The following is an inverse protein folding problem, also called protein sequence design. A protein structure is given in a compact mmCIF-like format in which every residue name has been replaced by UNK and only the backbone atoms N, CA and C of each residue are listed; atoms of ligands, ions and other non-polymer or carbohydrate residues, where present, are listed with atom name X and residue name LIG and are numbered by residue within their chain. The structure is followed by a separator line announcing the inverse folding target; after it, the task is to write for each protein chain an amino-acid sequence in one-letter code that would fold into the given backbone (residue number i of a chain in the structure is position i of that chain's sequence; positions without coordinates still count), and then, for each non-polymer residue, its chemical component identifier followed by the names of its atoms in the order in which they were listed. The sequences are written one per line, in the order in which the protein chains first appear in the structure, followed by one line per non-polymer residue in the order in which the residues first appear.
data_IF_947430227578
#
_entry.id   IF_947430227578
#
_cell.length_a   1.000
_cell.length_b   1.000
_cell.length_c   1.000
_cell.angle_alpha   90.00
_cell.angle_beta   90.00
_cell.angle_gamma   90.00
#
_symmetry.space_group_name_H-M   'P 1'
#
loop_
_entity.id
_entity.type
_entity.pdbx_description
1 polymer ?
#
# COMPACT_ATOMS: atom_id res chain seq x y z
N UNK A 1 -14.57 -25.10 22.32
CA UNK A 1 -13.45 -24.72 21.84
C UNK A 1 -13.17 -23.63 20.90
N UNK A 2 -12.00 -22.88 20.94
CA UNK A 2 -11.64 -21.93 20.30
C UNK A 2 -10.78 -21.96 18.56
N UNK A 3 -11.85 -20.99 17.79
CA UNK A 3 -11.31 -20.90 16.46
C UNK A 3 -9.74 -20.05 16.11
N UNK A 4 -8.72 -20.76 15.69
CA UNK A 4 -7.34 -20.35 15.32
C UNK A 4 -7.18 -18.96 14.52
N UNK A 5 -8.52 -18.90 13.33
CA UNK A 5 -8.54 -18.01 12.70
C UNK A 5 -9.66 -16.72 13.08
N UNK A 6 -10.32 -17.05 14.60
CA UNK A 6 -11.35 -15.40 15.21
C UNK A 6 -10.12 -14.32 15.35
N UNK A 7 -10.49 -13.18 15.17
CA UNK A 7 -10.09 -12.14 14.82
C UNK A 7 -11.04 -10.80 15.60
N UNK A 8 -10.30 -10.42 16.66
CA UNK A 8 -11.28 -8.93 17.59
C UNK A 8 -11.22 -8.10 16.71
N UNK A 9 -11.94 -6.95 16.59
CA UNK A 9 -11.84 -5.58 16.21
C UNK A 9 -12.59 -4.40 17.02
N UNK A 10 -12.20 -3.96 17.57
CA UNK A 10 -13.08 -3.09 18.62
C UNK A 10 -12.92 -1.78 18.11
N UNK A 11 -14.04 -0.87 17.71
CA UNK A 11 -13.53 0.96 17.53
C UNK A 11 -14.46 1.79 18.82
N UNK A 12 -13.91 2.68 18.70
CA UNK A 12 -14.82 3.73 20.08
C UNK A 12 -14.80 5.00 18.73
N UNK A 13 -15.87 5.83 19.02
CA UNK A 13 -16.26 7.31 18.11
C UNK A 13 -15.68 8.18 19.09
N UNK A 14 -15.67 8.18 20.68
CA UNK A 14 -14.67 8.90 21.34
C UNK A 14 -13.97 9.87 20.91
N UNK A 15 -13.38 10.55 20.98
CA UNK A 15 -12.26 11.75 21.03
C UNK A 15 -11.43 11.40 22.32
N UNK A 16 -10.24 10.54 22.16
CA UNK A 16 -8.82 10.51 23.25
C UNK A 16 -10.18 9.50 24.86
N UNK A 17 -10.65 8.67 24.48
CA UNK A 17 -11.09 7.82 25.84
C UNK A 17 -10.16 7.84 26.76
N UNK A 18 -10.19 7.58 27.98
CA UNK A 18 -8.80 7.37 29.40
C UNK A 18 -8.80 6.37 29.04
N UNK A 19 -8.27 5.50 28.12
CA UNK A 19 -7.80 3.97 28.51
C UNK A 19 -6.39 4.16 29.72
N UNK A 20 -7.73 2.61 30.92
CA UNK A 20 -6.33 3.27 31.75
C UNK A 20 -5.32 1.98 31.40
N UNK A 21 -4.23 1.99 31.72
CA UNK A 21 -2.87 1.63 31.56
C UNK A 21 -2.86 -0.11 31.07
N UNK A 22 -3.72 -0.70 31.76
CA UNK A 22 -3.69 -2.35 32.03
C UNK A 22 -4.25 -2.15 30.18
N UNK A 23 -5.58 -1.52 29.84
CA UNK A 23 -6.04 -1.75 28.66
C UNK A 23 -4.96 -1.17 27.50
N UNK A 24 -4.18 -0.67 27.62
CA UNK A 24 -2.96 0.37 26.97
C UNK A 24 -1.98 -0.96 26.55
N UNK A 25 -1.65 -2.04 27.37
CA UNK A 25 -1.05 -2.81 27.52
C UNK A 25 -1.64 -4.50 27.23
N UNK A 26 -2.65 -4.72 26.75
CA UNK A 26 -3.78 -5.61 26.31
C UNK A 26 -3.91 -5.84 24.70
N UNK A 27 -4.30 -4.09 24.41
CA UNK A 27 -4.52 -4.18 23.30
C UNK A 27 -3.85 -3.05 22.25
N UNK A 28 -3.62 -3.19 21.42
CA UNK A 28 -3.06 -2.40 20.34
C UNK A 28 -4.33 -0.71 19.99
N UNK A 29 -3.58 0.08 20.60
CA UNK A 29 -4.72 1.51 20.38
C UNK A 29 -3.97 2.06 19.04
N UNK A 30 -5.30 2.10 18.28
CA UNK A 30 -4.54 3.01 16.73
C UNK A 30 -5.77 4.19 16.63
N UNK A 31 -4.76 5.44 16.31
CA UNK A 31 -5.18 6.55 16.10
C UNK A 31 -5.86 6.77 14.80
N UNK A 32 -7.07 7.02 14.53
CA UNK A 32 -7.36 7.76 13.07
C UNK A 32 -8.65 8.83 13.23
N UNK A 33 -7.90 9.60 14.22
CA UNK A 33 -8.02 11.27 13.91
C UNK A 33 -7.75 11.70 12.77
N UNK A 34 -8.33 12.53 12.06
CA UNK A 34 -8.28 13.50 10.40
C UNK A 34 -7.20 14.56 10.95
N UNK A 35 -6.22 14.84 10.84
CA UNK A 35 -5.10 15.38 10.72
C UNK A 35 -5.68 17.15 10.62
N UNK A 36 -5.84 18.26 10.92
CA UNK A 36 -6.06 19.57 9.91
C UNK A 36 -5.61 19.82 8.38
N UNK A 37 -4.35 19.07 8.47
CA UNK A 37 -3.67 18.90 6.83
C UNK A 37 -4.43 17.87 6.28
N UNK A 38 -4.88 17.19 6.70
CA UNK A 38 -5.83 15.94 5.79
C UNK A 38 -6.96 16.39 5.78
N UNK A 39 -7.90 17.01 6.37
CA UNK A 39 -9.13 17.65 5.87
C UNK A 39 -9.08 18.99 5.10
N UNK A 40 -7.98 19.44 5.41
CA UNK A 40 -7.74 20.57 4.08
C UNK A 40 -7.34 19.58 2.77
N UNK A 41 -6.53 18.90 2.73
CA UNK A 41 -6.65 18.24 1.34
C UNK A 41 -7.82 17.68 0.73
N UNK A 42 -8.80 16.92 2.32
CA UNK A 42 -10.08 16.50 1.32
C UNK A 42 -10.86 17.58 1.08
N UNK A 43 -11.35 18.89 1.78
CA UNK A 43 -11.49 20.22 1.39
C UNK A 43 -11.80 20.05 0.24
N UNK A 44 -10.31 20.61 -0.02
CA UNK A 44 -9.96 21.04 -1.65
C UNK A 44 -10.10 20.15 -2.37
N UNK A 45 -9.99 18.96 -2.25
CA UNK A 45 -10.29 17.70 -3.17
C UNK A 45 -11.97 17.59 -3.65
N UNK A 46 -12.23 18.31 -2.79
CA UNK A 46 -13.81 18.14 -3.10
C UNK A 46 -14.67 19.33 -3.65
N UNK A 47 -13.45 20.64 -3.51
CA UNK A 47 -13.67 22.33 -4.51
C UNK A 47 -13.07 21.86 -5.82
N UNK A 48 -12.30 21.13 -5.96
CA UNK A 48 -11.71 20.90 -7.37
C UNK A 48 -12.17 20.17 -7.88
N UNK A 49 -13.13 19.34 -7.30
CA UNK A 49 -13.73 18.26 -8.01
C UNK A 49 -15.02 18.83 -8.62
N UNK A 50 -15.87 20.11 -8.16
CA UNK A 50 -16.91 20.76 -8.50
C UNK A 50 -16.19 21.64 -9.69
N UNK A 51 -15.17 22.64 -9.35
CA UNK A 51 -14.53 23.73 -9.97
C UNK A 51 -13.97 23.15 -11.35
N UNK A 52 -13.82 21.78 -11.22
CA UNK A 52 -12.78 21.39 -12.50
C UNK A 52 -12.67 19.63 -12.05
N UNK A 53 -13.91 18.90 -12.28
CA UNK A 53 -13.88 17.75 -12.62
C UNK A 53 -12.96 17.22 -13.40
N UNK A 54 -12.97 17.38 -14.88
CA UNK A 54 -11.59 17.05 -15.83
C UNK A 54 -10.46 16.86 -15.37
N UNK A 55 -9.93 17.95 -14.24
CA UNK A 55 -8.62 17.97 -13.32
C UNK A 55 -8.80 17.08 -12.52
N UNK A 56 -9.73 16.37 -11.39
CA UNK A 56 -9.47 15.55 -10.74
C UNK A 56 -9.92 14.27 -11.54
N UNK A 57 -10.68 13.98 -12.50
CA UNK A 57 -10.39 12.82 -13.58
C UNK A 57 -9.00 12.18 -13.87
N UNK A 58 -8.14 13.32 -14.71
CA UNK A 58 -6.78 13.15 -14.79
C UNK A 58 -5.99 12.70 -13.56
N UNK A 59 -6.19 13.13 -12.48
CA UNK A 59 -5.24 13.25 -11.71
C UNK A 59 -5.75 11.42 -10.79
N UNK A 60 -7.33 10.99 -10.68
CA UNK A 60 -7.33 9.85 -10.32
C UNK A 60 -6.94 8.82 -11.53
N UNK A 61 -6.96 8.92 -12.65
CA UNK A 61 -6.37 8.06 -13.74
C UNK A 61 -4.75 8.41 -14.05
N UNK A 62 -4.10 9.04 -12.98
CA UNK A 62 -2.61 9.05 -13.43
C UNK A 62 -2.38 8.57 -11.63
N UNK A 63 -2.75 8.56 -11.17
CA UNK A 63 -2.67 7.58 -9.67
C UNK A 63 -3.07 6.53 -9.62
N UNK A 64 -4.06 6.07 -10.26
CA UNK A 64 -4.43 4.43 -10.63
C UNK A 64 -2.90 3.93 -11.26
N UNK A 65 -2.53 4.64 -12.84
CA UNK A 65 -1.49 4.10 -13.33
C UNK A 65 -0.15 3.65 -12.77
N UNK A 66 -0.05 4.95 -11.81
CA UNK A 66 1.30 4.93 -10.92
C UNK A 66 1.14 3.45 -9.85
N UNK A 67 -0.09 3.41 -9.25
CA UNK A 67 -0.27 2.17 -8.61
C UNK A 67 0.08 1.11 -9.49
N UNK A 68 -0.34 1.12 -10.82
CA UNK A 68 -0.39 -0.33 -11.68
C UNK A 68 0.94 -0.26 -12.40
N UNK A 69 1.68 0.37 -12.20
CA UNK A 69 3.26 0.79 -12.24
C UNK A 69 3.96 0.10 -10.98
N UNK A 70 3.73 0.56 -10.11
CA UNK A 70 4.36 -0.26 -8.94
C UNK A 70 4.26 -1.52 -8.37
N UNK A 71 2.90 -1.97 -8.96
CA UNK A 71 2.52 -3.48 -8.77
C UNK A 71 3.64 -3.98 -9.85
N UNK A 72 3.57 -3.56 -11.20
CA UNK A 72 4.35 -4.20 -12.26
C UNK A 72 5.79 -4.53 -12.01
N UNK A 73 6.03 -3.33 -11.17
CA UNK A 73 7.68 -3.55 -10.68
C UNK A 73 7.87 -4.12 -9.97
N UNK A 74 7.19 -4.36 -8.80
CA UNK A 74 7.25 -5.59 -7.57
C UNK A 74 7.16 -6.87 -8.14
N UNK A 75 6.32 -6.99 -8.85
CA UNK A 75 6.21 -8.50 -9.90
C UNK A 75 7.51 -8.78 -10.56
N UNK A 76 8.01 -7.83 -11.14
CA UNK A 76 9.36 -7.87 -12.21
C UNK A 76 10.91 -8.46 -11.28
N UNK A 77 10.43 -7.29 -10.11
CA UNK A 77 11.63 -7.41 -8.89
C UNK A 77 11.61 -9.09 -8.63
N UNK A 78 10.11 -9.27 -8.04
CA UNK A 78 10.20 -10.77 -7.22
C UNK A 78 10.30 -11.69 -8.44
N UNK A 79 10.25 -11.56 -9.89
CA UNK A 79 10.61 -12.52 -11.22
C UNK A 79 11.64 -12.36 -11.08
N UNK A 80 13.01 -11.22 -11.09
CA UNK A 80 14.29 -10.99 -11.30
C UNK A 80 14.61 -12.05 -9.93
N UNK A 81 14.91 -11.98 -9.16
CA UNK A 81 14.94 -12.43 -7.74
C UNK A 81 14.61 -14.14 -7.92
N UNK A 82 13.34 -14.51 -7.98
CA UNK A 82 13.11 -15.53 -8.46
C UNK A 82 14.06 -16.33 -9.56
N UNK A 83 14.56 -16.04 -10.86
CA UNK A 83 15.28 -16.22 -11.68
C UNK A 83 16.68 -16.36 -11.35
N UNK A 84 17.15 -15.44 -10.24
CA UNK A 84 18.57 -15.68 -9.94
C UNK A 84 18.63 -16.43 -8.97
N UNK A 85 17.84 -16.49 -7.71
CA UNK A 85 17.46 -17.82 -7.25
C UNK A 85 17.67 -19.21 -7.52
N UNK A 86 16.99 -19.85 -9.07
CA UNK A 86 16.79 -20.65 -9.58
C UNK A 86 17.90 -20.87 -10.32
N UNK A 87 18.27 -19.95 -11.02
CA UNK A 87 19.71 -20.21 -11.41
C UNK A 87 20.93 -21.02 -10.92
N UNK A 88 21.88 -22.00 -11.22
CA UNK A 88 22.92 -22.40 -11.04
C UNK A 88 24.35 -21.62 -11.25
N UNK A 89 24.75 -21.32 -10.06
CA UNK A 89 25.80 -20.46 -10.74
C UNK A 89 26.79 -20.43 -11.43
N UNK A 90 27.23 -21.81 -12.00
CA UNK A 90 27.98 -21.77 -13.04
C UNK A 90 26.93 -21.66 -14.37
N UNK A 91 26.11 -21.07 -14.87
CA UNK A 91 25.62 -21.50 -15.85
C UNK A 91 24.45 -19.64 -15.92
N UNK A 92 24.49 -19.16 -14.64
CA UNK A 92 23.66 -17.91 -14.29
C UNK A 92 24.18 -16.56 -16.10
N UNK A 93 25.18 -16.63 -16.73
CA UNK A 93 25.42 -16.09 -17.50
C UNK A 93 25.13 -16.63 -19.17
N UNK A 94 24.67 -17.89 -19.11
CA UNK A 94 24.33 -18.44 -20.21
C UNK A 94 22.80 -18.48 -20.37
N UNK A 95 22.29 -17.94 -19.27
CA UNK A 95 20.93 -18.10 -19.50
C UNK A 95 20.17 -16.44 -19.97
N UNK A 96 20.27 -17.10 -21.04
CA UNK A 96 19.30 -15.75 -22.31
C UNK A 96 18.02 -15.13 -21.93
N UNK A 97 17.03 -15.37 -21.05
CA UNK A 97 16.34 -15.33 -20.44
C UNK A 97 16.15 -14.24 -19.61
N UNK A 98 17.19 -14.02 -18.79
CA UNK A 98 17.49 -14.08 -17.48
C UNK A 98 18.22 -12.25 -17.77
N UNK A 99 18.98 -12.21 -19.19
CA UNK A 99 19.30 -11.26 -19.69
C UNK A 99 18.44 -10.08 -20.45
N UNK A 100 17.49 -11.10 -21.93
CA UNK A 100 16.50 -10.21 -22.22
C UNK A 100 15.64 -9.42 -21.42
N UNK A 101 15.24 -10.46 -19.74
CA UNK A 101 14.27 -9.87 -18.82
C UNK A 101 14.71 -8.44 -18.39
N UNK A 102 16.51 -8.47 -17.93
CA UNK A 102 17.02 -7.34 -17.83
C UNK A 102 17.10 -6.04 -18.94
N UNK A 103 17.33 -6.54 -20.27
CA UNK A 103 17.22 -5.28 -20.97
C UNK A 103 15.69 -4.17 -21.38
N UNK A 104 14.40 -5.49 -20.97
CA UNK A 104 12.93 -4.94 -21.02
C UNK A 104 12.99 -3.75 -19.69
N UNK A 105 13.70 -3.72 -18.18
CA UNK A 105 13.67 -2.56 -17.44
C UNK A 105 14.38 -1.54 -17.63
#
# INVERSE_FOLDING_TARGET
DYDPKFQLYLQSKLPNPHYRPEIAAQCTIINFIVTPDGLEDQILAMVVNVEKPELEQQKQELVRRQNDFKVTLSQLEDDLLSQLSSADPATILDNLGLIEGLERT
#
